data_IF_502534118831
#
_entry.id   IF_502534118831
#
_cell.length_a   1.000
_cell.length_b   1.000
_cell.length_c   1.000
_cell.angle_alpha   90.00
_cell.angle_beta   90.00
_cell.angle_gamma   90.00
#
_symmetry.space_group_name_H-M   'P 1'
#
loop_
_entity.id
_entity.type
_entity.pdbx_description
1 polymer ?
#
# COMPACT_ATOMS: atom_id res chain seq x y z
N UNK A 1 -23.56 -51.27 39.91
CA UNK A 1 -23.94 -49.67 39.15
C UNK A 1 -22.41 -49.33 39.14
N UNK A 2 -21.46 -49.85 38.14
CA UNK A 2 -20.66 -48.60 37.91
C UNK A 2 -20.26 -47.65 37.45
N UNK A 3 -20.26 -46.38 37.96
CA UNK A 3 -20.00 -44.88 37.34
C UNK A 3 -18.28 -45.28 37.39
N UNK A 4 -18.33 -44.97 35.49
CA UNK A 4 -16.90 -44.93 35.45
C UNK A 4 -16.93 -43.39 35.21
N UNK A 5 -16.09 -43.01 36.15
CA UNK A 5 -15.51 -41.49 36.43
C UNK A 5 -14.50 -41.80 35.42
N UNK A 6 -14.76 -41.23 34.22
CA UNK A 6 -13.95 -40.56 33.11
C UNK A 6 -12.80 -39.68 33.87
N UNK A 7 -12.14 -40.18 33.75
CA UNK A 7 -10.51 -39.40 34.29
C UNK A 7 -10.75 -38.06 33.89
N UNK A 8 -10.47 -37.49 34.91
CA UNK A 8 -10.53 -35.29 34.34
C UNK A 8 -9.25 -35.58 33.01
N UNK A 9 -8.66 -36.02 33.39
CA UNK A 9 -7.23 -36.29 32.35
C UNK A 9 -8.03 -36.67 30.43
N UNK A 10 -8.77 -37.43 30.74
CA UNK A 10 -9.71 -37.40 29.22
C UNK A 10 -10.24 -36.40 28.74
N UNK A 11 -10.83 -35.73 29.34
CA UNK A 11 -11.63 -34.48 29.16
C UNK A 11 -10.95 -33.59 28.63
N UNK A 12 -9.56 -33.27 29.38
CA UNK A 12 -8.50 -32.14 28.80
C UNK A 12 -8.17 -32.38 27.73
N UNK A 13 -7.83 -33.68 26.96
CA UNK A 13 -7.19 -34.40 25.89
C UNK A 13 -8.78 -34.17 24.89
N UNK A 14 -9.83 -34.51 25.45
CA UNK A 14 -10.72 -33.68 23.98
C UNK A 14 -10.82 -32.46 24.09
N UNK A 15 -10.93 -31.09 24.98
CA UNK A 15 -11.26 -29.95 24.88
C UNK A 15 -9.69 -29.81 24.09
N UNK A 16 -8.64 -30.18 24.11
CA UNK A 16 -7.32 -30.09 23.65
C UNK A 16 -7.60 -30.19 22.25
N UNK A 17 -8.12 -31.79 21.91
CA UNK A 17 -8.24 -31.65 20.73
C UNK A 17 -9.46 -31.07 19.66
N UNK A 18 -10.62 -30.02 20.74
CA UNK A 18 -11.81 -30.02 19.80
C UNK A 18 -11.16 -28.09 19.84
N UNK A 19 -10.16 -27.52 20.84
CA UNK A 19 -9.73 -26.33 20.32
C UNK A 19 -8.68 -26.45 19.26
N UNK A 20 -8.05 -27.20 19.10
CA UNK A 20 -7.04 -27.54 18.07
C UNK A 20 -7.94 -27.97 16.29
N UNK A 21 -8.41 -28.52 16.80
CA UNK A 21 -9.44 -28.51 15.40
C UNK A 21 -10.16 -27.33 15.37
N UNK A 22 -10.93 -26.29 16.32
CA UNK A 22 -11.40 -25.39 15.94
C UNK A 22 -10.06 -24.27 15.30
N UNK A 23 -8.91 -24.13 16.34
CA UNK A 23 -7.46 -23.16 15.58
C UNK A 23 -8.05 -23.68 14.04
N UNK A 24 -7.61 -24.80 13.93
CA UNK A 24 -6.80 -25.46 12.66
C UNK A 24 -8.12 -24.63 11.49
N UNK A 25 -9.41 -24.70 12.03
CA UNK A 25 -10.27 -24.23 11.08
C UNK A 25 -10.69 -22.61 10.94
N UNK A 26 -10.23 -22.30 11.89
CA UNK A 26 -9.95 -20.61 11.48
C UNK A 26 -8.80 -20.42 10.95
N UNK A 27 -7.37 -20.82 10.88
CA UNK A 27 -6.58 -20.59 10.12
C UNK A 27 -6.77 -21.24 9.02
N UNK A 28 -7.47 -22.21 8.61
CA UNK A 28 -7.87 -22.58 7.38
C UNK A 28 -8.37 -21.78 6.24
N UNK A 29 -9.91 -21.01 6.94
CA UNK A 29 -10.48 -20.01 6.87
C UNK A 29 -9.75 -18.53 6.33
N UNK A 30 -8.81 -18.35 7.10
CA UNK A 30 -7.97 -16.99 7.19
C UNK A 30 -7.26 -17.20 5.86
N UNK A 31 -6.48 -18.51 6.36
CA UNK A 31 -5.54 -18.66 4.56
C UNK A 31 -6.06 -18.56 3.34
N UNK A 32 -6.77 -19.13 3.60
CA UNK A 32 -7.91 -19.24 2.27
C UNK A 32 -8.69 -18.02 1.44
N UNK A 33 -9.22 -17.34 2.64
CA UNK A 33 -9.15 -15.49 2.20
C UNK A 33 -8.31 -14.87 2.07
N UNK A 34 -7.31 -14.58 2.74
CA UNK A 34 -6.54 -13.93 2.06
C UNK A 34 -5.38 -14.64 0.60
N UNK A 35 -5.28 -15.80 0.43
CA UNK A 35 -4.99 -16.33 -1.07
C UNK A 35 -5.74 -15.89 -2.42
N UNK A 36 -7.06 -15.33 -2.16
CA UNK A 36 -7.62 -14.64 -3.29
C UNK A 36 -6.91 -13.08 -2.97
N UNK A 37 -6.94 -12.78 -4.23
CA UNK A 37 -6.02 -11.42 -4.47
C UNK A 37 -6.20 -11.06 -5.72
N UNK A 38 -6.06 -9.66 -6.13
CA UNK A 38 -5.85 -9.30 -7.49
C UNK A 38 -4.35 -9.25 -7.59
N UNK A 39 -3.95 -9.83 -8.79
CA UNK A 39 -2.43 -10.25 -9.52
C UNK A 39 -2.52 -9.42 -10.07
N UNK A 40 -1.10 -9.19 -10.29
CA UNK A 40 -0.22 -8.03 -10.90
C UNK A 40 -0.55 -8.49 -12.57
N UNK A 41 -0.82 -7.62 -13.74
CA UNK A 41 -1.23 -7.65 -14.98
C UNK A 41 0.30 -7.54 -15.69
N UNK A 42 0.48 -7.73 -17.10
CA UNK A 42 1.68 -8.35 -17.60
C UNK A 42 2.55 -6.86 -17.92
N UNK A 43 1.77 -5.41 -17.85
CA UNK A 43 1.79 -4.76 -17.85
C UNK A 43 3.02 -3.67 -16.74
N UNK A 44 2.71 -4.82 -15.50
CA UNK A 44 3.40 -4.47 -14.15
C UNK A 44 4.39 -5.42 -14.39
N UNK A 45 4.46 -6.92 -14.49
CA UNK A 45 5.61 -7.39 -14.83
C UNK A 45 6.90 -6.95 -15.41
N UNK A 46 6.05 -6.57 -16.73
CA UNK A 46 7.71 -5.97 -17.73
C UNK A 46 8.76 -5.06 -17.21
N UNK A 47 8.20 -4.84 -16.17
CA UNK A 47 8.77 -3.42 -15.11
C UNK A 47 10.00 -4.06 -14.43
N UNK A 48 9.27 -5.65 -13.58
CA UNK A 48 10.66 -6.34 -12.97
C UNK A 48 11.22 -6.90 -14.19
N UNK A 49 11.31 -7.19 -15.38
CA UNK A 49 11.58 -7.91 -16.53
C UNK A 49 12.76 -7.47 -17.12
N UNK A 50 12.35 -5.89 -16.83
CA UNK A 50 13.58 -4.89 -18.06
C UNK A 50 14.61 -4.43 -17.08
N UNK A 51 15.94 -4.58 -17.91
CA UNK A 51 17.16 -4.26 -17.23
C UNK A 51 17.05 -2.43 -17.21
N UNK A 52 17.18 -2.37 -15.22
CA UNK A 52 17.43 -0.76 -15.77
C UNK A 52 17.12 0.34 -13.96
N UNK A 53 17.25 -0.43 -12.85
CA UNK A 53 17.28 -0.02 -11.60
C UNK A 53 16.20 -0.58 -10.75
N UNK A 54 15.85 -1.57 -11.13
CA UNK A 54 14.46 -2.46 -10.16
C UNK A 54 15.64 -3.40 -9.42
N UNK A 55 15.54 -3.62 -7.85
CA UNK A 55 15.66 -4.59 -7.33
C UNK A 55 14.87 -5.09 -6.64
N UNK A 56 14.44 -6.23 -6.56
CA UNK A 56 13.88 -7.00 -5.36
C UNK A 56 14.87 -7.25 -4.19
N UNK A 57 14.64 -7.38 -3.04
CA UNK A 57 15.22 -7.50 -1.45
C UNK A 57 14.44 -7.88 -0.58
N UNK A 58 14.87 -8.77 0.18
CA UNK A 58 13.75 -9.29 1.27
C UNK A 58 12.73 -9.36 0.88
N UNK A 59 11.33 -8.12 1.26
CA UNK A 59 10.29 -7.96 1.75
C UNK A 59 10.17 -6.74 0.69
N UNK A 60 11.17 -6.29 -0.21
CA UNK A 60 11.17 -4.72 -0.90
C UNK A 60 11.37 -5.30 -1.96
N UNK A 61 10.32 -4.13 -3.18
CA UNK A 61 11.08 -4.07 -4.28
C UNK A 61 11.64 -2.38 -4.77
N UNK A 62 12.98 -1.96 -4.96
CA UNK A 62 13.78 -1.05 -5.06
C UNK A 62 13.51 -0.40 -6.25
N UNK A 63 12.95 0.96 -6.39
CA UNK A 63 13.43 1.32 -8.10
C UNK A 63 14.36 2.70 -7.91
N UNK A 64 15.08 2.80 -8.40
CA UNK A 64 16.02 4.06 -8.03
C UNK A 64 16.37 4.47 -9.19
N UNK A 65 16.18 5.49 -9.28
CA UNK A 65 17.23 6.63 -10.64
C UNK A 65 18.32 6.70 -10.81
N UNK A 66 18.56 6.66 -12.58
CA UNK A 66 19.65 6.72 -13.23
C UNK A 66 20.92 7.23 -12.26
N UNK A 67 20.40 8.05 -11.78
CA UNK A 67 21.65 9.29 -10.57
C UNK A 67 21.14 9.24 -9.59
N UNK A 68 22.19 9.17 -8.48
CA UNK A 68 22.14 9.53 -7.01
C UNK A 68 21.11 10.55 -6.56
N UNK A 69 20.52 9.60 -5.53
CA UNK A 69 19.42 10.86 -5.27
C UNK A 69 18.99 10.83 -3.43
N UNK A 70 18.58 12.23 -2.62
CA UNK A 70 18.86 12.12 -0.75
C UNK A 70 17.23 11.59 -0.93
N UNK A 71 16.55 11.56 -1.60
CA UNK A 71 15.16 11.43 -1.99
C UNK A 71 14.55 10.13 -1.85
N UNK A 72 13.22 9.67 -0.86
CA UNK A 72 12.65 8.23 -1.11
C UNK A 72 11.27 8.95 -0.88
N UNK A 73 10.51 7.49 -1.44
CA UNK A 73 9.24 7.63 -1.34
C UNK A 73 9.09 5.69 -0.98
N UNK A 74 8.51 5.53 -0.19
CA UNK A 74 8.15 4.15 0.35
C UNK A 74 6.42 4.41 0.28
N UNK A 75 6.45 2.98 -0.49
CA UNK A 75 4.80 2.53 -0.91
C UNK A 75 4.42 2.08 -0.47
N UNK A 76 3.04 1.61 0.21
CA UNK A 76 2.36 1.14 0.59
C UNK A 76 1.13 0.45 -0.45
N UNK A 77 0.96 -0.69 -0.72
CA UNK A 77 -0.20 -1.43 -1.82
C UNK A 77 -1.31 -1.34 -0.84
N UNK A 78 -2.15 -1.37 -1.84
CA UNK A 78 -4.08 -1.75 -1.15
C UNK A 78 -4.23 -3.34 -1.09
N UNK A 79 -5.12 -3.10 -0.11
CA UNK A 79 -5.51 -4.16 0.06
C UNK A 79 -5.87 -5.65 -0.69
N UNK A 80 -5.08 -6.44 -0.54
CA UNK A 80 -5.91 -7.69 -1.35
C UNK A 80 -4.86 -7.57 -3.07
N UNK A 81 -4.35 -6.63 -2.89
CA UNK A 81 -3.18 -6.41 -4.25
C UNK A 81 -1.71 -6.45 -3.74
N UNK A 82 -1.52 -7.01 -5.48
CA UNK A 82 -0.23 -7.85 -5.26
C UNK A 82 0.62 -6.42 -5.53
N UNK A 83 1.70 -6.81 -4.74
CA UNK A 83 2.24 -5.28 -4.58
C UNK A 83 3.33 -4.74 -6.20
N UNK A 84 3.50 -5.99 -6.74
CA UNK A 84 4.52 -5.58 -8.37
C UNK A 84 3.09 -5.32 -9.04
N UNK A 85 1.79 -4.78 -8.80
CA UNK A 85 0.68 -4.35 -9.33
C UNK A 85 1.27 -2.79 -9.82
N UNK A 86 1.78 -2.26 -8.78
CA UNK A 86 2.00 -0.78 -8.67
C UNK A 86 3.39 -0.23 -9.18
N UNK A 87 4.04 -1.14 -9.94
CA UNK A 87 5.22 -0.70 -10.28
C UNK A 87 5.40 0.45 -11.53
N UNK A 88 4.16 -0.29 -12.74
CA UNK A 88 4.42 1.19 -13.85
C UNK A 88 4.24 2.24 -13.10
N UNK A 89 3.50 2.76 -12.15
CA UNK A 89 3.27 3.91 -11.74
C UNK A 89 4.94 4.42 -10.62
N UNK A 90 5.32 3.58 -10.08
CA UNK A 90 6.57 3.65 -9.42
C UNK A 90 7.88 3.90 -10.43
N UNK A 91 7.77 2.80 -11.42
CA UNK A 91 8.33 3.07 -12.44
C UNK A 91 8.44 4.79 -13.29
N UNK A 92 7.91 5.25 -13.08
CA UNK A 92 7.29 6.72 -13.78
C UNK A 92 7.74 7.48 -12.46
N UNK A 93 7.39 7.40 -11.46
CA UNK A 93 7.77 8.41 -10.06
C UNK A 93 9.27 8.51 -10.29
N UNK A 94 10.27 7.39 -10.14
CA UNK A 94 11.36 7.20 -10.37
C UNK A 94 12.53 8.23 -11.05
N UNK A 95 11.27 8.42 -12.26
CA UNK A 95 12.19 9.32 -13.26
C UNK A 95 11.81 10.61 -13.16
N UNK A 96 11.35 11.09 -12.04
CA UNK A 96 11.32 12.33 -11.36
C UNK A 96 12.29 12.30 -10.37
N UNK A 97 13.27 11.25 -9.94
CA UNK A 97 14.21 11.79 -9.10
C UNK A 97 14.10 10.87 -7.92
N UNK A 98 12.81 10.13 -7.53
CA UNK A 98 12.63 9.32 -6.43
C UNK A 98 13.26 8.31 -6.48
N UNK A 99 14.13 7.62 -5.20
CA UNK A 99 14.02 6.32 -4.90
C UNK A 99 12.72 5.56 -4.67
N UNK A 100 12.15 4.90 -4.77
CA UNK A 100 10.79 4.32 -5.10
C UNK A 100 11.39 2.50 -4.51
N UNK A 101 10.37 2.86 -3.30
CA UNK A 101 10.45 1.35 -1.94
C UNK A 101 9.56 0.86 -2.14
N UNK A 102 8.78 -0.20 -2.95
CA UNK A 102 7.70 -0.63 -2.63
C UNK A 102 7.79 -1.95 -1.39
N UNK A 103 6.80 -1.76 -0.77
CA UNK A 103 6.71 -2.69 0.56
C UNK A 103 6.09 -3.69 0.56
N UNK A 104 6.33 -5.16 0.17
CA UNK A 104 5.67 -6.17 0.00
C UNK A 104 4.88 -6.69 1.36
N UNK A 105 3.09 -6.32 1.60
CA UNK A 105 3.05 -6.38 3.12
C UNK A 105 2.21 -7.90 3.21
N UNK A 106 1.97 -8.37 4.58
CA UNK A 106 2.00 -10.13 4.95
C UNK A 106 0.70 -9.73 4.62
N UNK A 107 0.40 -10.78 3.45
CA UNK A 107 -1.11 -11.23 2.78
C UNK A 107 -1.35 -9.81 2.18
N UNK A 108 -0.68 -9.50 1.24
CA UNK A 108 -0.81 -8.04 0.59
C UNK A 108 -2.11 -7.45 1.78
N UNK A 109 -1.97 -7.39 2.88
CA UNK A 109 -2.47 -6.44 3.73
C UNK A 109 -1.83 -5.60 4.71
N UNK A 110 -1.87 -4.31 4.13
CA UNK A 110 -0.89 -3.29 5.27
C UNK A 110 -1.06 -2.97 6.76
N UNK A 111 -2.23 -3.90 6.85
CA UNK A 111 -2.60 -3.50 8.59
C UNK A 111 -2.01 -4.31 9.28
N UNK A 112 -1.23 -5.52 8.67
CA UNK A 112 -0.34 -6.56 9.31
C UNK A 112 1.19 -6.12 9.67
N UNK A 113 1.70 -5.17 8.59
CA UNK A 113 3.09 -4.22 9.02
C UNK A 113 3.06 -3.13 8.64
N UNK A 114 1.90 -1.86 9.50
CA UNK A 114 1.64 -0.67 9.65
C UNK A 114 3.07 0.00 9.60
N UNK A 115 4.26 -0.22 10.61
CA UNK A 115 5.33 0.47 10.40
C UNK A 115 6.41 -0.56 9.82
N UNK A 116 6.20 -0.86 8.69
CA UNK A 116 7.46 -1.13 8.24
C UNK A 116 8.38 -0.18 7.12
N UNK A 117 7.55 0.97 7.59
CA UNK A 117 8.71 2.50 6.80
C UNK A 117 9.83 2.14 7.90
N UNK A 118 9.65 2.02 9.19
CA UNK A 118 10.81 1.95 9.72
C UNK A 118 11.97 1.47 8.89
N UNK A 119 12.01 0.11 9.79
CA UNK A 119 12.59 -1.22 9.04
C UNK A 119 12.97 -0.42 7.35
N UNK A 120 12.86 -0.07 6.48
CA UNK A 120 13.13 0.78 5.43
C UNK A 120 13.80 2.20 5.41
N UNK A 121 13.51 2.84 6.11
CA UNK A 121 14.62 4.18 6.52
C UNK A 121 15.68 3.47 6.67
N UNK A 122 15.77 2.29 7.94
CA UNK A 122 17.07 2.00 8.42
C UNK A 122 17.90 1.52 7.40
N UNK A 123 17.31 0.72 6.81
CA UNK A 123 17.92 -0.16 5.64
C UNK A 123 18.79 1.06 4.19
N UNK A 124 18.13 2.59 4.35
CA UNK A 124 18.45 3.23 3.35
C UNK A 124 18.85 4.97 4.06
N UNK A 125 20.19 4.62 4.91
CA UNK A 125 20.65 5.93 5.49
C UNK A 125 21.00 6.94 4.29
N UNK A 126 21.62 6.76 3.19
CA UNK A 126 21.72 7.76 2.13
C UNK A 126 20.42 8.64 1.74
N UNK A 127 19.23 8.01 2.27
CA UNK A 127 18.43 9.04 2.11
C UNK A 127 17.72 10.21 3.13
N UNK A 128 17.63 11.29 2.82
CA UNK A 128 17.17 12.35 3.63
C UNK A 128 16.08 12.73 3.93
N UNK A 129 15.31 12.77 2.81
CA UNK A 129 14.05 13.36 2.44
C UNK A 129 12.46 12.15 2.13
N UNK A 130 12.02 11.78 3.18
CA UNK A 130 11.43 10.91 3.40
C UNK A 130 9.86 11.09 2.66
N UNK A 131 9.33 10.59 2.07
CA UNK A 131 7.48 10.40 1.35
C UNK A 131 7.38 9.08 1.58
N UNK A 132 5.89 9.04 2.02
CA UNK A 132 5.47 8.04 2.65
C UNK A 132 4.06 8.47 1.61
N UNK A 133 3.60 7.02 0.90
CA UNK A 133 2.55 6.91 0.02
C UNK A 133 1.94 5.82 0.41
N UNK A 134 0.73 5.87 -0.31
CA UNK A 134 -0.07 4.74 -0.27
C UNK A 134 -1.52 4.21 -0.41
N UNK A 135 -1.79 3.26 -1.36
CA UNK A 135 -3.42 3.13 -2.34
C UNK A 135 -4.30 2.42 -1.37
N UNK A 136 -5.23 2.96 -1.28
CA UNK A 136 -6.62 2.29 -0.16
C UNK A 136 -6.09 1.69 1.08
N UNK A 137 -6.54 0.87 1.63
CA UNK A 137 -6.01 0.33 2.76
C UNK A 137 -4.52 0.85 3.23
N UNK A 138 -3.60 0.39 2.70
CA UNK A 138 -2.29 0.43 2.15
C UNK A 138 -1.95 2.50 2.56
N UNK A 139 -3.17 3.21 1.91
CA UNK A 139 -3.17 4.66 2.12
C UNK A 139 -3.88 5.11 3.78
N UNK A 140 -4.46 4.22 4.23
CA UNK A 140 -4.18 4.62 5.75
C UNK A 140 -3.61 4.12 6.46
N UNK A 141 -2.94 2.87 6.46
CA UNK A 141 -1.71 2.40 6.60
C UNK A 141 -0.48 3.88 7.22
N UNK A 142 -0.50 4.12 5.64
CA UNK A 142 0.95 5.06 5.65
C UNK A 142 0.08 6.17 6.27
N UNK A 143 -0.85 7.12 6.28
CA UNK A 143 -1.42 8.01 7.05
C UNK A 143 -1.50 7.82 8.38
N UNK A 144 -1.55 6.32 9.49
CA UNK A 144 -1.27 6.36 10.49
C UNK A 144 -0.02 6.35 10.75
N UNK A 145 1.24 5.43 10.02
CA UNK A 145 2.36 5.93 10.05
C UNK A 145 2.81 7.43 10.14
N UNK A 146 2.84 8.24 9.02
CA UNK A 146 3.16 9.58 9.28
C UNK A 146 2.70 10.34 10.39
N UNK A 147 1.21 9.85 11.16
CA UNK A 147 0.79 10.55 12.32
C UNK A 147 1.41 10.29 13.48
N UNK A 148 2.28 9.04 13.29
CA UNK A 148 2.60 8.28 14.62
C UNK A 148 4.09 8.87 14.34
N UNK A 149 4.60 9.29 13.50
CA UNK A 149 5.77 9.45 13.00
C UNK A 149 6.25 10.80 12.22
N UNK A 150 5.61 12.12 12.72
CA UNK A 150 5.71 12.91 12.26
C UNK A 150 7.00 13.88 11.96
N UNK A 151 7.80 13.69 12.27
CA UNK A 151 8.96 14.52 12.29
C UNK A 151 10.48 13.40 11.33
N UNK A 152 9.45 12.12 11.05
CA UNK A 152 10.61 11.23 10.45
C UNK A 152 10.17 11.45 8.34
N UNK A 153 8.97 12.23 8.47
CA UNK A 153 8.51 12.08 7.04
C UNK A 153 8.23 13.98 6.62
N UNK A 154 8.94 14.00 5.29
CA UNK A 154 8.22 15.34 4.77
C UNK A 154 6.99 15.67 4.00
N UNK A 155 6.38 14.38 3.54
CA UNK A 155 5.20 14.54 3.46
C UNK A 155 4.03 13.57 3.23
N UNK A 156 3.11 13.11 3.33
CA UNK A 156 1.99 11.92 2.80
C UNK A 156 1.59 11.85 1.42
N UNK A 157 1.56 10.98 0.57
CA UNK A 157 0.80 10.80 -0.42
C UNK A 157 -0.39 9.72 -0.56
N UNK A 158 -2.11 10.29 -0.54
CA UNK A 158 -2.77 9.09 -0.67
C UNK A 158 -2.85 9.33 -1.43
N UNK A 159 -3.35 7.74 -2.44
CA UNK A 159 -4.27 7.28 -3.41
C UNK A 159 -5.01 6.56 -3.38
N UNK A 160 -6.47 7.30 -4.11
CA UNK A 160 -7.95 6.55 -3.50
C UNK A 160 -8.28 6.27 -1.96
N UNK A 161 -7.52 7.22 -1.65
CA UNK A 161 -7.45 6.94 0.00
C UNK A 161 -7.73 8.30 0.63
N UNK A 162 -8.01 8.63 1.88
CA UNK A 162 -8.11 10.49 2.83
C UNK A 162 -7.30 9.70 4.09
N UNK A 163 -6.86 10.81 5.05
CA UNK A 163 -6.38 11.18 5.68
C UNK A 163 -7.12 10.52 7.04
N UNK A 164 -6.00 9.49 8.28
CA UNK A 164 -6.46 8.45 8.34
C UNK A 164 -5.28 8.91 10.09
N UNK A 165 -6.39 9.17 11.54
CA UNK A 165 -5.38 10.02 12.13
C UNK A 165 -5.08 11.10 12.23
N UNK A 166 -4.36 11.74 13.01
CA UNK A 166 -3.74 13.11 13.25
C UNK A 166 -2.55 13.57 12.53
N UNK A 167 -2.34 14.11 11.26
CA UNK A 167 -1.72 14.50 10.34
C UNK A 167 -1.58 15.35 9.46
N UNK A 168 -1.18 16.34 9.24
CA UNK A 168 -1.45 17.85 8.44
C UNK A 168 -1.87 17.93 7.25
N UNK A 169 -3.06 18.15 7.33
CA UNK A 169 -3.49 18.32 5.34
C UNK A 169 -2.70 18.90 4.50
N UNK A 170 -1.92 20.17 5.11
CA UNK A 170 -1.17 21.23 4.38
C UNK A 170 0.31 20.27 3.84
N UNK A 171 0.46 19.00 4.95
CA UNK A 171 1.84 17.93 4.92
C UNK A 171 1.36 16.91 3.63
N UNK A 172 -0.04 16.96 3.32
CA UNK A 172 -0.48 16.04 2.34
C UNK A 172 -1.13 15.87 1.12
N UNK A 173 -0.73 15.09 0.53
CA UNK A 173 -1.13 14.92 -1.41
C UNK A 173 -2.25 13.78 -1.09
N UNK A 174 -4.10 14.65 -1.22
CA UNK A 174 -5.00 13.75 -1.68
C UNK A 174 -4.85 13.33 -3.44
N UNK A 175 -4.64 12.00 -3.76
CA UNK A 175 -5.20 12.01 -5.05
C UNK A 175 -6.37 10.79 -5.41
N UNK A 176 -7.41 11.15 -6.33
CA UNK A 176 -8.35 9.98 -6.20
C UNK A 176 -9.29 10.55 -7.67
N UNK A 177 -9.42 9.42 -8.48
CA UNK A 177 -10.51 9.42 -9.54
C UNK A 177 -11.54 9.60 -9.33
N UNK A 178 -12.23 10.65 -9.95
CA UNK A 178 -14.08 11.06 -10.19
C UNK A 178 -14.69 9.88 -10.18
N UNK A 179 -14.39 8.85 -10.70
CA UNK A 179 -15.39 7.99 -10.40
C UNK A 179 -15.15 6.73 -9.13
N UNK A 180 -14.31 7.57 -8.13
CA UNK A 180 -14.11 6.84 -6.88
C UNK A 180 -14.51 7.77 -5.79
N UNK A 181 -16.38 7.36 -5.38
CA UNK A 181 -16.92 8.05 -4.23
C UNK A 181 -16.59 7.82 -2.80
N UNK A 182 -16.22 6.68 -2.83
CA UNK A 182 -15.86 6.69 -1.18
C UNK A 182 -14.48 7.57 -0.89
N UNK A 183 -14.12 7.93 -1.45
CA UNK A 183 -13.37 9.39 -1.43
C UNK A 183 -14.09 10.38 -1.01
N UNK A 184 -14.78 10.96 -1.67
CA UNK A 184 -15.10 12.44 -2.44
C UNK A 184 -16.17 12.72 -1.08
N UNK A 185 -16.27 11.34 -0.58
CA UNK A 185 -17.73 11.32 0.84
C UNK A 185 -17.01 11.78 1.94
N UNK A 186 -15.58 11.48 2.21
CA UNK A 186 -14.90 11.56 3.46
C UNK A 186 -14.04 12.57 3.30
N UNK A 187 -13.62 13.27 2.32
CA UNK A 187 -12.63 14.49 2.56
C UNK A 187 -13.57 15.72 3.18
N UNK A 188 -13.05 16.20 4.18
CA UNK A 188 -13.56 17.43 4.55
C UNK A 188 -12.44 18.60 4.52
N UNK A 189 -11.10 18.55 4.04
CA UNK A 189 -10.32 19.44 3.46
C UNK A 189 -10.05 19.31 2.08
N UNK A 190 -9.50 20.36 1.61
CA UNK A 190 -9.45 20.71 0.42
C UNK A 190 -7.63 21.09 -0.36
N UNK A 191 -6.74 21.68 0.89
CA UNK A 191 -5.41 21.26 0.72
C UNK A 191 -4.99 20.41 -0.18
N UNK A 192 -4.23 20.63 -1.13
CA UNK A 192 -3.41 19.56 -1.97
C UNK A 192 -4.45 18.36 -2.24
N UNK A 193 -5.56 18.58 -2.49
CA UNK A 193 -6.36 17.54 -3.21
C UNK A 193 -6.62 18.01 -4.86
N UNK A 194 -6.26 16.98 -5.09
CA UNK A 194 -6.63 16.37 -7.16
C UNK A 194 -7.43 15.25 -6.97
N UNK A 195 -8.41 15.68 -7.87
CA UNK A 195 -9.17 14.96 -8.90
C UNK A 195 -9.37 14.59 -10.04
N UNK A 196 -8.88 13.24 -10.21
CA UNK A 196 -8.66 13.41 -11.59
C UNK A 196 -9.84 12.37 -12.83
N UNK A 197 -10.28 13.56 -13.18
CA UNK A 197 -11.77 13.31 -13.94
C UNK A 197 -11.23 12.08 -15.16
N UNK A 198 -12.70 11.29 -14.67
CA UNK A 198 -12.79 10.07 -15.29
C UNK A 198 -11.48 8.67 -15.21
N UNK A 199 -10.89 9.00 -14.05
CA UNK A 199 -10.21 8.20 -13.08
C UNK A 199 -11.41 7.49 -11.94
N UNK A 200 -10.51 6.13 -11.54
CA UNK A 200 -11.66 5.65 -10.72
C UNK A 200 -10.24 4.83 -9.69
N UNK A 201 -11.09 4.19 -8.64
CA UNK A 201 -10.24 3.82 -7.48
C UNK A 201 -9.25 2.71 -7.61
N UNK A 202 -9.19 1.40 -8.56
CA UNK A 202 -8.25 0.46 -9.42
C UNK A 202 -7.36 1.32 -9.96
N UNK A 203 -7.00 2.07 -10.96
CA UNK A 203 -5.92 2.69 -11.64
C UNK A 203 -5.13 3.07 -11.08
N UNK A 204 -4.69 3.05 -9.99
CA UNK A 204 -3.25 3.41 -9.99
C UNK A 204 -1.98 2.02 -9.65
N UNK A 205 -3.05 1.01 -9.59
CA UNK A 205 -2.37 0.02 -9.99
C UNK A 205 -2.56 -0.46 -11.41
N UNK A 206 -1.75 -1.42 -11.85
CA UNK A 206 -2.13 -2.24 -13.23
C UNK A 206 -2.76 -4.23 -12.38
N UNK A 207 -3.57 -4.39 -12.11
CA UNK A 207 -4.42 -5.38 -11.71
C UNK A 207 -5.55 -5.44 -12.09
N UNK A 208 -6.48 -4.71 -13.45
CA UNK A 208 -7.50 -5.03 -14.14
C UNK A 208 -8.06 -4.65 -13.14
N UNK A 209 -10.13 -4.34 -13.41
CA UNK A 209 -10.91 -3.79 -12.46
C UNK A 209 -11.01 -4.81 -10.87
N UNK A 210 -11.24 -3.54 -9.69
CA UNK A 210 -11.79 -4.10 -8.72
C UNK A 210 -13.20 -4.28 -8.36
N UNK A 211 -13.55 -5.38 -7.59
CA UNK A 211 -14.99 -5.70 -7.73
C UNK A 211 -15.65 -4.72 -6.42
N UNK A 212 -16.49 -3.63 -7.08
CA UNK A 212 -17.37 -2.76 -6.32
C UNK A 212 -16.84 -1.44 -7.03
N UNK A 213 -15.72 -0.80 -7.57
CA UNK A 213 -15.29 0.42 -8.39
C UNK A 213 -16.42 0.56 -9.38
N UNK A 214 -16.48 1.48 -9.89
CA UNK A 214 -16.63 1.94 -10.89
C UNK A 214 -16.03 2.26 -12.15
N UNK A 215 -16.20 1.98 -13.56
CA UNK A 215 -15.46 1.21 -14.43
C UNK A 215 -14.90 3.21 -14.70
N UNK A 216 -13.81 2.75 -14.88
CA UNK A 216 -12.88 4.36 -15.70
C UNK A 216 -13.17 4.58 -16.85
N UNK A 217 -13.31 6.20 -17.52
CA UNK A 217 -13.56 6.81 -18.76
C UNK A 217 -11.66 7.12 -19.00
N UNK A 218 -11.18 6.96 -18.75
CA UNK A 218 -9.52 7.19 -19.19
C UNK A 218 -8.60 5.45 -19.06
N UNK A 219 -7.11 5.84 -19.57
CA UNK A 219 -6.65 4.57 -19.29
C UNK A 219 -5.55 4.74 -18.13
N UNK A 220 -5.47 3.73 -18.01
CA UNK A 220 -4.60 3.33 -16.10
C UNK A 220 -3.16 4.71 -16.32
N UNK A 221 -2.39 4.21 -17.57
CA UNK A 221 -1.51 5.03 -18.14
C UNK A 221 -1.84 6.29 -17.70
N UNK A 222 -2.91 7.14 -18.06
CA UNK A 222 -3.16 8.18 -18.12
C UNK A 222 -3.51 8.76 -16.92
N UNK A 223 -4.42 7.85 -16.22
CA UNK A 223 -4.75 8.23 -14.30
C UNK A 223 -2.86 8.35 -14.07
N UNK A 224 -2.12 7.27 -14.01
CA UNK A 224 -1.00 7.42 -13.66
C UNK A 224 -0.28 8.21 -13.42
N UNK A 225 -0.29 8.80 -14.84
CA UNK A 225 0.71 9.88 -15.50
C UNK A 225 -0.03 11.32 -14.73
N UNK A 226 -0.85 11.18 -14.88
CA UNK A 226 -1.35 12.47 -14.15
C UNK A 226 -1.20 12.22 -12.76
N UNK A 227 -1.23 11.20 -11.76
CA UNK A 227 -0.75 11.17 -10.39
C UNK A 227 0.69 11.43 -10.50
N UNK A 228 1.50 10.94 -10.91
CA UNK A 228 3.04 11.40 -11.06
C UNK A 228 3.17 13.03 -11.46
N UNK A 229 2.39 13.85 -11.78
CA UNK A 229 2.54 14.98 -12.37
C UNK A 229 2.26 15.93 -11.05
N UNK A 230 1.14 15.31 -10.54
CA UNK A 230 0.56 15.55 -9.00
C UNK A 230 1.59 15.31 -8.13
N UNK A 231 1.95 14.50 -7.93
CA UNK A 231 3.18 13.87 -6.92
C UNK A 231 4.62 14.84 -6.69
N UNK A 232 5.28 14.64 -8.34
CA UNK A 232 5.99 15.65 -8.26
C UNK A 232 6.29 17.12 -8.27
N UNK A 233 4.85 17.75 -8.39
CA UNK A 233 4.48 18.89 -8.12
C UNK A 233 4.18 19.34 -6.65
N UNK A 234 4.00 18.44 -5.75
CA UNK A 234 3.74 18.19 -5.10
C UNK A 234 5.22 18.39 -3.69
N UNK A 235 6.20 17.29 -4.38
CA UNK A 235 7.37 16.99 -3.84
C UNK A 235 8.40 18.52 -3.90
N UNK A 236 8.17 19.03 -5.41
CA UNK A 236 9.30 20.31 -5.37
C UNK A 236 8.51 21.41 -4.65
N UNK A 237 7.35 21.52 -4.36
CA UNK A 237 7.03 23.37 -3.49
C UNK A 237 7.61 22.54 -2.22
N UNK A 238 8.51 21.60 -1.64
CA UNK A 238 8.55 21.39 -0.46
C UNK A 238 10.23 21.80 -0.07
N UNK A 239 10.87 21.29 -1.38
CA UNK A 239 12.11 20.77 -1.31
C UNK A 239 12.52 22.45 -2.06
N UNK A 240 11.77 23.63 -2.49
CA UNK A 240 12.40 24.80 -2.49
C UNK A 240 11.94 26.01 -1.60
#
# INVERSE_FOLDING_TARGET
MNTETRSRRGRWKIAACVLLAAVALVATGFFWYVSDYYRADEIALEVLARDGGVTVQDDLTVLSPSYPTDTGLIFYPGAKVEGTAYLPLLDQLRQTGLTCVLVEMPFHLAIFDADAAEDVMEQFPDIQHWYIAGHSLGGAMASQFAADHPDEIDGLILLGAYLYGDYSPEDTLTVYGSLNQSVEDEIDYTENVVEIQGGNHAQFGNYGPQKGDAPATISAEEQQARTVEAVAEFIARRQG
#
